data_IF_939408501554
#
_entry.id   IF_939408501554
#
_cell.length_a   1.000
_cell.length_b   1.000
_cell.length_c   1.000
_cell.angle_alpha   90.00
_cell.angle_beta   90.00
_cell.angle_gamma   90.00
#
_symmetry.space_group_name_H-M   'P 1'
#
loop_
_entity.id
_entity.type
_entity.pdbx_description
1 polymer ?
#
# COMPACT_ATOMS: atom_id res chain seq x y z
N UNK A 1 14.43 -9.32 -19.51
CA UNK A 1 14.94 -8.69 -19.89
C UNK A 1 16.48 -7.61 -19.53
N UNK A 2 16.67 -7.77 -18.30
CA UNK A 2 17.68 -7.15 -17.76
C UNK A 2 19.36 -8.19 -17.85
N UNK A 3 18.81 -9.35 -17.80
CA UNK A 3 19.67 -10.62 -18.11
C UNK A 3 19.80 -10.71 -19.48
N UNK A 4 18.86 -10.21 -20.45
CA UNK A 4 19.42 -10.49 -21.82
C UNK A 4 20.06 -9.87 -21.94
N UNK A 5 19.85 -8.33 -21.84
CA UNK A 5 21.07 -6.79 -22.29
C UNK A 5 22.20 -6.93 -21.95
N UNK A 6 22.48 -7.54 -20.17
CA UNK A 6 23.82 -7.68 -20.26
C UNK A 6 24.58 -8.93 -20.42
N UNK A 7 23.74 -10.05 -21.55
CA UNK A 7 24.24 -10.90 -22.22
C UNK A 7 25.09 -10.05 -23.62
N UNK A 8 24.78 -9.09 -23.80
CA UNK A 8 24.73 -8.50 -24.93
C UNK A 8 25.82 -6.90 -24.73
N UNK A 9 26.33 -7.01 -23.46
CA UNK A 9 26.77 -5.84 -22.85
C UNK A 9 26.49 -4.50 -22.84
N UNK A 10 25.27 -4.38 -23.24
CA UNK A 10 24.51 -3.48 -22.99
C UNK A 10 24.28 -2.80 -21.35
N UNK A 11 24.23 -1.70 -20.78
CA UNK A 11 23.81 -1.31 -19.60
C UNK A 11 22.35 -1.20 -19.44
N UNK A 12 21.55 -2.35 -18.87
CA UNK A 12 19.93 -2.31 -18.54
C UNK A 12 19.15 -0.93 -18.10
N UNK A 13 20.35 -0.13 -16.56
CA UNK A 13 20.23 0.95 -16.16
C UNK A 13 18.98 1.78 -16.80
N UNK A 14 19.47 2.81 -17.67
CA UNK A 14 18.23 3.35 -18.14
C UNK A 14 17.07 2.96 -18.94
N UNK A 15 16.92 1.66 -19.18
CA UNK A 15 15.58 1.23 -19.70
C UNK A 15 14.46 0.40 -18.50
N UNK A 16 14.68 0.79 -17.44
CA UNK A 16 13.81 0.43 -16.30
C UNK A 16 13.56 1.71 -15.34
N UNK A 17 12.28 1.66 -14.83
CA UNK A 17 12.24 2.72 -14.50
C UNK A 17 12.43 2.66 -12.53
N UNK A 18 13.34 3.66 -12.18
CA UNK A 18 13.52 3.92 -11.08
C UNK A 18 12.55 5.24 -10.30
N UNK A 19 11.19 5.45 -10.41
CA UNK A 19 10.37 6.06 -10.05
C UNK A 19 8.91 5.94 -10.33
N UNK A 20 8.51 5.40 -9.10
CA UNK A 20 6.97 4.68 -9.12
C UNK A 20 6.41 5.47 -8.23
N UNK A 21 4.89 6.10 -9.16
CA UNK A 21 3.86 6.72 -7.82
C UNK A 21 2.72 4.89 -7.97
N UNK A 22 2.75 5.23 -6.37
CA UNK A 22 1.81 4.02 -6.20
C UNK A 22 0.51 4.91 -5.78
N UNK A 23 -0.52 4.44 -6.22
CA UNK A 23 -1.81 4.72 -6.12
C UNK A 23 -2.51 3.70 -4.97
N UNK A 24 -2.92 3.79 -4.26
CA UNK A 24 -3.89 3.20 -3.13
C UNK A 24 -4.62 3.60 -2.44
N UNK A 25 -5.79 2.91 -1.89
CA UNK A 25 -6.75 2.98 -0.72
C UNK A 25 -6.65 3.16 0.40
N UNK A 26 -5.09 2.37 0.76
CA UNK A 26 -4.78 2.33 1.91
C UNK A 26 -3.76 1.79 2.36
N UNK A 27 -3.82 -0.18 1.89
CA UNK A 27 -3.14 -1.08 2.12
C UNK A 27 -2.45 -1.04 0.87
N UNK A 28 -1.65 -2.11 1.25
CA UNK A 28 -0.50 -2.54 0.15
C UNK A 28 0.75 -2.00 -0.14
N UNK A 29 0.54 -0.26 -0.10
CA UNK A 29 1.98 0.84 -0.73
C UNK A 29 3.36 0.02 0.13
N UNK A 30 2.81 -0.21 1.13
CA UNK A 30 4.50 -0.49 2.10
C UNK A 30 5.14 -2.08 1.17
N UNK A 31 3.80 -2.92 1.24
CA UNK A 31 4.21 -4.14 1.15
C UNK A 31 5.17 -4.48 -0.49
N UNK A 32 4.22 -3.41 -1.32
CA UNK A 32 4.49 -3.10 -2.64
C UNK A 32 6.24 -2.54 -2.73
N UNK A 33 6.26 -1.13 -1.98
CA UNK A 33 7.45 -0.75 -2.12
C UNK A 33 8.66 -1.97 -1.73
N UNK A 34 8.22 -2.84 -0.44
CA UNK A 34 9.10 -3.98 0.04
C UNK A 34 9.93 -5.04 -1.11
N UNK A 35 8.30 -5.37 -2.02
CA UNK A 35 8.57 -6.18 -3.35
C UNK A 35 9.71 -5.67 -4.29
N UNK A 36 9.05 -4.07 -4.64
CA UNK A 36 10.12 -3.11 -5.78
C UNK A 36 11.86 -3.31 -5.19
N UNK A 37 12.08 -3.26 -3.41
CA UNK A 37 12.59 -3.33 -3.35
C UNK A 37 13.70 -4.42 -3.64
N UNK A 38 13.33 -5.49 -3.05
CA UNK A 38 13.52 -6.88 -3.62
C UNK A 38 14.23 -7.24 -5.12
N UNK A 39 12.88 -6.76 -5.47
CA UNK A 39 13.42 -7.19 -6.61
C UNK A 39 14.72 -6.02 -7.81
N UNK A 40 14.94 -5.43 -7.23
CA UNK A 40 16.30 -4.64 -7.82
C UNK A 40 17.38 -4.59 -7.03
N UNK A 41 17.65 -4.89 -5.99
CA UNK A 41 18.39 -5.97 -5.36
C UNK A 41 18.81 -7.39 -6.14
N UNK A 42 17.55 -8.00 -6.19
CA UNK A 42 18.07 -9.23 -6.56
C UNK A 42 18.49 -8.70 -8.27
N UNK A 43 18.47 -8.34 -9.06
CA UNK A 43 18.66 -7.78 -10.24
C UNK A 43 20.44 -7.27 -9.90
N UNK A 44 20.83 -7.05 -8.63
CA UNK A 44 22.15 -6.37 -8.32
C UNK A 44 22.11 -4.67 -9.02
N UNK A 45 20.85 -4.25 -8.75
CA UNK A 45 21.27 -2.28 -8.81
C UNK A 45 21.00 -2.14 -7.58
N UNK A 46 20.49 -2.37 -6.51
CA UNK A 46 20.83 -1.63 -4.98
C UNK A 46 21.70 -2.48 -4.38
N UNK A 47 22.00 -1.79 -3.09
CA UNK A 47 23.03 -2.60 -1.96
C UNK A 47 22.21 -3.21 -1.28
N UNK A 48 20.85 -3.01 -1.41
CA UNK A 48 20.40 -3.63 -0.28
C UNK A 48 18.59 -3.53 -0.46
N UNK A 49 17.79 -4.51 0.17
CA UNK A 49 16.09 -4.43 -0.27
C UNK A 49 15.70 -3.49 0.93
N UNK A 50 16.50 -2.83 1.63
CA UNK A 50 15.38 -1.96 2.79
C UNK A 50 14.68 -1.11 1.46
N UNK A 51 13.44 -0.62 2.73
CA UNK A 51 12.64 0.75 2.52
C UNK A 51 12.77 1.79 3.27
N UNK A 52 13.42 2.97 3.25
CA UNK A 52 13.74 4.68 3.75
C UNK A 52 12.21 4.77 3.89
N UNK A 53 11.45 5.19 5.15
CA UNK A 53 10.35 6.00 4.90
C UNK A 53 10.55 7.43 4.91
N UNK A 54 9.92 8.02 4.19
CA UNK A 54 9.91 8.99 4.37
C UNK A 54 8.52 10.03 4.18
N UNK A 55 7.99 10.92 5.18
CA UNK A 55 6.57 11.48 5.66
C UNK A 55 7.09 13.08 5.12
N UNK A 56 6.19 13.34 4.49
CA UNK A 56 6.59 15.00 3.86
C UNK A 56 7.20 16.32 4.69
N UNK A 57 6.67 15.96 6.19
CA UNK A 57 7.47 16.95 7.14
C UNK A 57 8.96 16.81 7.56
N UNK A 58 9.68 15.16 6.65
CA UNK A 58 10.55 14.91 7.01
C UNK A 58 11.34 15.79 5.50
N UNK A 59 10.86 16.37 4.57
CA UNK A 59 11.47 17.16 3.42
C UNK A 59 10.97 18.53 4.19
N UNK A 60 9.58 19.27 4.12
CA UNK A 60 9.40 20.77 5.04
C UNK A 60 10.55 20.96 6.02
N UNK A 61 11.07 22.18 5.92
CA UNK A 61 11.44 22.73 6.93
C UNK A 61 10.54 24.00 7.71
N UNK A 62 10.65 24.26 8.96
CA UNK A 62 10.42 25.62 9.70
C UNK A 62 10.39 26.90 8.75
N UNK A 63 11.28 26.38 8.03
CA UNK A 63 12.33 28.22 7.38
C UNK A 63 12.63 28.06 5.94
N UNK A 64 12.93 29.39 5.08
CA UNK A 64 13.65 29.07 3.97
C UNK A 64 14.21 29.01 4.26
N UNK A 65 14.88 28.08 3.44
CA UNK A 65 16.62 27.13 2.66
C UNK A 65 16.83 25.77 3.75
N UNK A 66 16.13 25.12 4.87
CA UNK A 66 16.41 24.38 5.21
C UNK A 66 15.54 22.99 4.59
N UNK A 67 14.56 23.17 3.62
CA UNK A 67 14.14 22.91 2.95
C UNK A 67 15.25 22.11 1.60
N UNK A 68 15.89 22.33 1.32
CA UNK A 68 17.33 21.82 0.42
C UNK A 68 17.95 20.96 1.08
N UNK A 69 18.58 20.73 1.83
CA UNK A 69 19.42 19.87 2.89
C UNK A 69 18.14 19.06 3.53
N UNK A 70 17.23 18.91 3.90
CA UNK A 70 16.29 18.25 4.31
C UNK A 70 15.76 17.36 3.06
N UNK A 71 15.69 17.50 2.06
CA UNK A 71 15.85 16.60 0.78
C UNK A 71 16.61 15.95 0.65
N UNK A 72 17.65 16.28 0.47
CA UNK A 72 19.35 16.16 0.44
C UNK A 72 19.30 15.09 1.21
N UNK A 73 18.77 14.60 2.90
CA UNK A 73 19.42 14.03 3.76
C UNK A 73 18.65 12.91 3.62
N UNK A 74 17.25 12.95 3.07
CA UNK A 74 16.36 11.32 2.72
C UNK A 74 16.78 10.93 1.58
N UNK A 75 17.54 11.30 0.39
CA UNK A 75 18.43 11.16 -1.16
C UNK A 75 19.25 10.32 -0.41
N UNK A 76 20.28 10.67 0.88
CA UNK A 76 21.49 10.06 1.34
C UNK A 76 21.23 8.91 2.10
N UNK A 77 19.95 8.53 2.67
CA UNK A 77 19.82 7.73 3.68
C UNK A 77 18.93 6.87 2.43
N UNK A 78 18.58 6.97 1.48
CA UNK A 78 17.74 6.06 0.55
C UNK A 78 18.81 5.71 -0.92
N UNK A 79 20.13 6.32 -0.65
CA UNK A 79 21.14 5.56 -1.86
C UNK A 79 21.85 4.71 -1.43
N UNK A 80 20.88 3.64 -2.69
CA UNK A 80 21.49 2.63 -2.64
C UNK A 80 20.32 1.22 -1.89
N UNK A 81 18.83 2.12 -1.81
CA UNK A 81 18.15 1.23 -1.26
C UNK A 81 16.68 1.96 -2.17
N UNK A 82 15.69 1.86 -1.41
CA UNK A 82 14.08 2.46 -1.97
C UNK A 82 13.92 3.80 -1.06
N UNK A 83 13.89 4.77 -1.95
CA UNK A 83 13.30 5.99 -0.49
C UNK A 83 11.52 5.94 -0.79
N UNK A 84 10.55 5.66 0.09
CA UNK A 84 9.54 5.73 0.20
C UNK A 84 8.54 6.83 0.99
N UNK A 85 8.08 7.54 -0.35
CA UNK A 85 7.40 9.22 0.50
C UNK A 85 5.98 8.64 0.58
N UNK A 86 5.81 8.72 1.70
CA UNK A 86 4.19 8.12 1.90
C UNK A 86 3.29 9.29 2.17
N UNK A 87 2.05 9.33 1.77
CA UNK A 87 1.37 10.36 1.99
C UNK A 87 1.37 11.86 0.97
N UNK A 88 2.42 11.09 -0.39
CA UNK A 88 3.08 12.18 -0.72
C UNK A 88 1.74 13.58 -1.31
N UNK A 89 0.60 13.18 -1.65
CA UNK A 89 -0.59 14.42 -2.03
C UNK A 89 -0.29 15.05 -1.16
N UNK A 90 0.49 15.24 0.35
CA UNK A 90 0.57 16.39 1.41
C UNK A 90 1.54 17.54 1.16
N UNK A 91 2.39 17.16 -0.25
CA UNK A 91 2.86 18.24 -0.73
C UNK A 91 2.52 19.66 -1.73
N UNK A 92 1.20 18.97 -1.65
CA UNK A 92 0.46 20.40 -2.53
C UNK A 92 -0.29 21.24 -1.61
N UNK A 93 0.72 22.35 -1.52
CA UNK A 93 0.73 23.51 -0.36
C UNK A 93 1.50 24.65 -1.23
N UNK A 94 1.67 25.19 -0.08
CA UNK A 94 2.13 26.97 0.06
C UNK A 94 3.46 27.01 -0.85
N UNK A 95 4.14 28.02 -0.33
CA UNK A 95 5.14 28.39 -1.19
C UNK A 95 6.77 27.50 -0.65
N UNK A 96 7.02 26.63 0.17
CA UNK A 96 7.34 25.75 0.99
C UNK A 96 7.50 24.36 0.77
N UNK A 97 6.10 23.95 -0.04
CA UNK A 97 5.63 22.70 -0.54
C UNK A 97 6.63 22.80 -1.89
N UNK A 98 5.93 23.87 -2.74
CA UNK A 98 6.47 24.00 -4.17
C UNK A 98 7.76 23.86 -4.01
N UNK A 99 8.79 24.55 -3.11
CA UNK A 99 10.27 24.80 -3.29
C UNK A 99 10.28 22.99 -2.85
N UNK A 100 10.08 22.09 -1.70
CA UNK A 100 10.12 20.63 -1.59
C UNK A 100 9.79 19.75 -3.01
N UNK A 101 9.11 20.73 -3.31
CA UNK A 101 8.85 19.86 -4.80
C UNK A 101 10.20 19.80 -6.08
N UNK A 102 10.60 21.13 -6.31
CA UNK A 102 11.63 21.68 -7.03
C UNK A 102 13.09 20.96 -6.53
N UNK A 103 13.27 20.91 -5.25
CA UNK A 103 14.11 20.15 -4.89
C UNK A 103 14.38 18.34 -5.32
N UNK A 104 13.32 18.23 -4.88
CA UNK A 104 12.98 16.90 -4.87
C UNK A 104 13.35 16.03 -6.36
N UNK A 105 12.81 17.00 -7.25
CA UNK A 105 12.92 17.02 -8.79
C UNK A 105 14.48 17.14 -9.18
N UNK A 106 14.99 18.46 -8.51
CA UNK A 106 16.58 18.26 -8.90
C UNK A 106 17.51 17.17 -8.29
N UNK A 107 17.27 17.41 -6.84
CA UNK A 107 17.88 16.04 -6.68
C UNK A 107 17.79 14.84 -7.12
N UNK A 108 16.77 13.92 -7.13
CA UNK A 108 16.82 13.42 -8.20
C UNK A 108 17.25 13.17 -9.46
N UNK A 109 17.31 14.21 -10.38
CA UNK A 109 18.37 14.45 -11.62
C UNK A 109 19.59 14.16 -11.62
N UNK A 110 20.11 14.23 -10.02
CA UNK A 110 21.87 14.91 -9.93
C UNK A 110 22.16 13.18 -10.20
N UNK A 111 23.62 12.83 -11.02
CA UNK A 111 24.29 11.57 -11.41
C UNK A 111 24.27 10.56 -9.84
N UNK A 112 24.45 11.16 -9.04
CA UNK A 112 24.94 10.51 -7.46
C UNK A 112 23.53 10.00 -7.24
N UNK A 113 22.80 10.28 -7.41
CA UNK A 113 21.32 9.54 -7.36
C UNK A 113 20.43 9.14 -8.12
N UNK A 114 20.30 9.07 -9.33
CA UNK A 114 19.94 8.91 -10.55
C UNK A 114 20.55 7.51 -10.75
N UNK A 115 19.65 6.36 -10.81
CA UNK A 115 19.66 5.12 -11.12
C UNK A 115 20.72 4.28 -10.08
N UNK A 116 20.55 5.07 -8.93
CA UNK A 116 21.22 4.72 -7.74
C UNK A 116 20.53 4.34 -6.68
N UNK A 117 19.15 4.70 -6.22
CA UNK A 117 18.44 4.29 -5.80
C UNK A 117 16.61 4.19 -6.10
N UNK A 118 15.79 3.53 -5.86
CA UNK A 118 14.67 3.92 -6.26
C UNK A 118 13.32 4.91 -5.45
N UNK A 119 13.13 5.22 -6.17
CA UNK A 119 12.15 6.80 -5.36
C UNK A 119 10.77 6.42 -5.57
N UNK A 120 9.74 6.41 -4.68
CA UNK A 120 8.68 6.08 -4.86
C UNK A 120 7.52 6.85 -4.04
N UNK A 121 6.68 7.68 -4.84
CA UNK A 121 5.66 8.23 -4.41
C UNK A 121 4.65 7.46 -3.38
N UNK A 122 4.10 7.61 -2.63
CA UNK A 122 2.67 6.74 -2.63
C UNK A 122 1.47 7.82 -1.98
N UNK A 123 0.31 7.79 -2.02
CA UNK A 123 -0.77 8.30 -1.68
C UNK A 123 -2.09 7.37 -1.87
N UNK A 124 -3.45 8.52 -1.33
CA UNK A 124 -4.63 7.90 -2.11
C UNK A 124 -4.96 8.08 -3.63
N UNK A 125 -5.31 7.46 -4.71
CA UNK A 125 -5.39 7.45 -6.04
C UNK A 125 -6.09 8.86 -6.26
N UNK A 126 -6.92 9.59 -5.94
CA UNK A 126 -7.55 10.95 -6.60
C UNK A 126 -6.28 12.06 -6.42
N UNK A 127 -6.15 12.30 -4.37
CA UNK A 127 -5.62 13.23 -4.37
C UNK A 127 -3.66 12.78 -5.04
N UNK A 128 -3.69 11.85 -5.72
CA UNK A 128 -2.27 11.25 -6.06
C UNK A 128 -2.20 12.21 -7.52
N UNK A 129 -3.59 11.86 -8.18
CA UNK A 129 -3.69 12.29 -9.44
C UNK A 129 -3.05 14.00 -9.15
N UNK A 130 -4.51 14.92 -8.25
CA UNK A 130 -4.06 16.20 -8.67
C UNK A 130 -2.33 16.67 -8.12
N UNK A 131 -2.01 15.47 -7.13
CA UNK A 131 -0.17 15.96 -7.13
C UNK A 131 0.19 16.48 -8.14
N UNK A 132 -0.03 15.43 -9.47
CA UNK A 132 0.92 14.98 -10.98
C UNK A 132 0.08 16.35 -11.46
N UNK A 133 -1.26 16.39 -11.51
CA UNK A 133 -1.82 17.30 -12.47
C UNK A 133 -0.93 19.65 -11.49
N UNK A 134 -0.81 19.02 -10.31
CA UNK A 134 -0.34 20.25 -9.85
C UNK A 134 1.46 20.56 -10.20
N UNK A 135 1.63 19.72 -10.48
CA UNK A 135 3.18 19.68 -10.93
C UNK A 135 3.91 18.98 -11.84
N UNK A 136 3.77 19.12 -12.91
CA UNK A 136 4.23 18.74 -13.85
C UNK A 136 5.32 18.23 -14.32
N UNK A 137 6.31 18.75 -13.16
CA UNK A 137 7.85 18.10 -12.80
C UNK A 137 8.08 17.22 -12.85
N UNK A 138 7.07 16.82 -11.23
CA UNK A 138 6.89 15.81 -10.91
C UNK A 138 6.76 13.97 -11.67
N UNK A 139 5.34 14.73 -12.83
CA UNK A 139 4.81 13.82 -13.75
C UNK A 139 5.57 13.39 -14.69
N UNK A 140 6.57 14.25 -15.74
CA UNK A 140 7.64 13.72 -15.83
C UNK A 140 8.48 12.96 -15.28
N UNK A 141 8.90 13.08 -14.42
CA UNK A 141 9.73 11.96 -14.01
C UNK A 141 9.31 11.02 -13.24
N UNK A 142 8.19 10.88 -12.90
CA UNK A 142 7.23 9.44 -12.33
C UNK A 142 6.52 8.92 -13.31
N UNK A 143 6.91 8.48 -14.34
CA UNK A 143 5.90 7.84 -15.69
C UNK A 143 5.09 6.78 -15.18
N UNK A 144 6.02 5.87 -14.49
CA UNK A 144 5.57 4.51 -14.00
C UNK A 144 4.37 4.70 -12.59
N UNK A 145 3.17 4.42 -12.93
CA UNK A 145 1.99 4.55 -11.65
C UNK A 145 1.46 3.35 -11.83
N UNK A 146 1.54 2.85 -10.48
CA UNK A 146 1.17 1.78 -10.13
C UNK A 146 -0.10 2.10 -9.35
N UNK A 147 -1.08 1.08 -10.00
CA UNK A 147 -2.81 1.44 -9.35
C UNK A 147 -3.17 -0.36 -8.88
N UNK A 148 -3.55 0.32 -7.09
CA UNK A 148 -4.01 -1.00 -6.46
C UNK A 148 -5.62 -0.18 -6.08
N UNK A 149 -6.47 -0.72 -7.24
CA UNK A 149 -7.92 -0.86 -7.01
C UNK A 149 -8.76 -0.78 -4.74
N UNK A 150 -9.70 -0.58 -5.02
CA UNK A 150 -10.22 -1.47 -3.73
C UNK A 150 -10.39 -2.86 -4.06
N UNK A 151 -10.22 -3.77 -2.86
CA UNK A 151 -10.57 -5.42 -3.25
C UNK A 151 -12.15 -5.40 -3.30
N UNK A 152 -12.25 -6.15 -4.28
CA UNK A 152 -13.50 -6.69 -5.20
C UNK A 152 -14.38 -7.46 -3.68
N UNK A 153 -15.92 -7.50 -3.92
CA UNK A 153 -16.23 -7.80 -2.59
C UNK A 153 -15.91 -9.03 -2.37
N UNK A 154 -15.69 -10.26 -3.32
CA UNK A 154 -15.52 -11.57 -3.29
C UNK A 154 -14.09 -11.34 -2.79
N UNK A 155 -13.45 -10.76 -3.19
CA UNK A 155 -11.86 -10.67 -2.31
C UNK A 155 -11.74 -10.45 -1.17
N UNK A 156 -12.78 -9.58 -0.42
CA UNK A 156 -13.14 -9.41 0.71
C UNK A 156 -13.44 -10.37 1.37
N UNK A 157 -14.53 -11.40 0.75
CA UNK A 157 -15.36 -12.57 1.39
C UNK A 157 -14.01 -13.05 1.72
N UNK A 158 -13.15 -13.57 0.43
CA UNK A 158 -12.18 -14.74 0.65
C UNK A 158 -10.80 -14.40 1.82
N UNK A 159 -11.06 -12.79 2.36
CA UNK A 159 -9.75 -12.72 2.78
C UNK A 159 -10.48 -12.64 4.31
N UNK A 160 -11.60 -12.36 4.46
CA UNK A 160 -12.43 -12.72 5.98
C UNK A 160 -12.48 -14.30 6.17
N UNK A 161 -13.00 -15.31 5.11
CA UNK A 161 -12.59 -16.68 5.43
C UNK A 161 -11.46 -16.87 5.54
N UNK A 162 -10.23 -16.41 5.25
CA UNK A 162 -8.75 -16.91 5.32
C UNK A 162 -8.24 -16.12 6.80
N UNK A 163 -8.65 -15.40 7.49
CA UNK A 163 -8.34 -14.78 8.41
C UNK A 163 -9.14 -15.52 9.52
N UNK A 164 -10.84 -16.13 9.62
CA UNK A 164 -11.01 -16.63 10.45
C UNK A 164 -10.57 -18.46 10.68
N UNK A 165 -10.48 -18.70 9.18
CA UNK A 165 -9.66 -20.25 9.24
C UNK A 165 -8.63 -20.42 10.09
N UNK A 166 -7.88 -19.15 10.26
CA UNK A 166 -5.99 -19.39 11.10
C UNK A 166 -6.42 -19.59 12.94
N UNK A 167 -7.64 -19.46 12.93
CA UNK A 167 -8.78 -19.79 14.17
C UNK A 167 -9.57 -21.01 14.29
N UNK A 168 -9.72 -21.88 13.35
CA UNK A 168 -10.41 -22.73 13.38
C UNK A 168 -12.17 -22.14 13.20
N UNK A 169 -12.46 -21.09 12.95
CA UNK A 169 -13.54 -20.99 12.65
C UNK A 169 -14.42 -20.43 11.50
N UNK A 170 -14.97 -21.63 10.77
CA UNK A 170 -15.46 -21.28 9.73
C UNK A 170 -17.37 -20.48 9.72
N UNK A 171 -17.05 -20.14 7.88
CA UNK A 171 -18.85 -19.41 7.66
C UNK A 171 -19.53 -20.62 7.18
N UNK A 172 -20.54 -20.62 7.59
CA UNK A 172 -21.75 -21.86 7.09
C UNK A 172 -22.39 -20.76 5.62
N UNK A 173 -22.09 -19.72 5.33
CA UNK A 173 -22.36 -18.91 4.15
C UNK A 173 -21.93 -19.85 2.80
N UNK A 174 -20.66 -20.46 2.97
CA UNK A 174 -20.26 -21.27 1.59
C UNK A 174 -21.21 -22.33 0.79
N UNK A 175 -22.26 -22.61 2.11
CA UNK A 175 -23.52 -23.97 1.31
C UNK A 175 -24.16 -23.35 -0.08
N UNK A 176 -24.85 -22.15 0.67
CA UNK A 176 -26.04 -21.66 0.12
C UNK A 176 -25.73 -20.32 -1.30
N UNK A 177 -26.67 -20.52 -2.38
CA UNK A 177 -26.06 -19.62 -2.98
C UNK A 177 -26.47 -17.91 -2.88
N UNK A 178 -27.41 -18.27 -2.17
CA UNK A 178 -28.52 -16.57 -1.79
C UNK A 178 -28.24 -16.13 -0.72
N UNK A 179 -27.21 -16.57 0.28
CA UNK A 179 -26.52 -16.04 1.25
C UNK A 179 -25.45 -15.73 1.13
N UNK A 180 -24.72 -16.50 0.37
CA UNK A 180 -23.47 -15.55 -0.82
C UNK A 180 -23.73 -14.39 -0.91
N UNK A 181 -24.98 -14.82 -1.65
CA UNK A 181 -25.12 -12.98 -2.80
C UNK A 181 -25.50 -11.91 -1.95
N UNK A 182 -26.42 -12.24 -0.74
CA UNK A 182 -26.64 -10.91 0.11
C UNK A 182 -25.70 -10.54 0.86
N UNK A 183 -24.53 -11.30 0.94
CA UNK A 183 -23.15 -10.89 1.68
C UNK A 183 -22.80 -10.45 0.81
N UNK A 184 -22.39 -10.74 -0.21
CA UNK A 184 -21.46 -9.70 -1.59
C UNK A 184 -22.39 -8.40 -1.43
N UNK A 185 -23.77 -8.49 -1.73
CA UNK A 185 -24.11 -7.44 -1.96
C UNK A 185 -23.87 -6.50 -0.94
N UNK A 186 -24.12 -6.55 0.63
CA UNK A 186 -23.66 -5.81 1.75
C UNK A 186 -21.80 -5.20 1.40
N UNK A 187 -21.21 -6.16 1.34
CA UNK A 187 -19.61 -6.17 1.27
C UNK A 187 -19.91 -4.83 -0.12
N UNK A 188 -20.23 -4.98 -1.08
CA UNK A 188 -20.41 -3.74 -2.39
C UNK A 188 -20.62 -2.64 -1.34
N UNK A 189 -22.12 -2.57 -0.73
CA UNK A 189 -22.16 -1.20 -0.20
C UNK A 189 -21.07 -0.89 0.66
N UNK A 190 -20.80 -1.36 1.56
CA UNK A 190 -19.40 -1.10 2.39
C UNK A 190 -18.03 -0.66 1.80
N UNK A 191 -17.99 -1.42 0.56
CA UNK A 191 -17.10 -1.10 -0.04
C UNK A 191 -16.98 0.45 -1.25
N UNK A 192 -18.16 0.75 -1.33
CA UNK A 192 -19.05 1.65 -1.79
C UNK A 192 -19.16 3.32 -0.60
N UNK A 193 -18.94 2.76 0.77
CA UNK A 193 -18.61 3.55 1.42
C UNK A 193 -17.92 4.80 1.51
N UNK A 194 -18.07 5.69 2.47
CA UNK A 194 -16.81 6.98 2.50
C UNK A 194 -16.48 6.50 3.88
N UNK A 195 -14.97 5.87 3.79
CA UNK A 195 -13.73 5.48 4.47
C UNK A 195 -12.92 4.21 4.64
N UNK A 196 -13.89 2.99 3.67
CA UNK A 196 -13.60 2.25 3.45
C UNK A 196 -12.12 1.79 2.84
N UNK A 197 -11.46 0.91 3.76
CA UNK A 197 -10.21 0.70 4.35
C UNK A 197 -9.81 -1.04 3.02
N UNK A 198 -10.77 -1.54 2.91
CA UNK A 198 -10.06 -2.89 1.72
C UNK A 198 -9.71 -3.72 3.14
N UNK A 199 -8.75 -4.56 2.45
CA UNK A 199 -8.31 -5.45 3.99
C UNK A 199 -7.82 -5.06 5.05
N UNK A 200 -8.49 -3.82 6.18
CA UNK A 200 -8.04 -3.31 7.09
C UNK A 200 -9.34 -3.33 7.84
N UNK A 201 -10.78 -2.97 6.92
CA UNK A 201 -12.14 -3.17 7.45
C UNK A 201 -11.89 -4.40 7.49
N UNK A 202 -11.64 -5.63 6.80
CA UNK A 202 -12.07 -6.85 6.13
C UNK A 202 -11.48 -7.55 7.60
N UNK A 203 -10.53 -6.83 8.00
CA UNK A 203 -9.36 -7.42 9.50
C UNK A 203 -10.33 -6.83 10.80
N UNK A 204 -10.52 -6.05 10.81
CA UNK A 204 -11.37 -5.52 11.46
C UNK A 204 -12.89 -5.71 12.30
N UNK A 205 -13.71 -6.56 10.76
CA UNK A 205 -14.61 -7.40 10.71
C UNK A 205 -14.11 -8.83 10.88
N UNK A 206 -13.25 -9.21 10.70
CA UNK A 206 -12.78 -10.26 11.05
C UNK A 206 -12.42 -10.89 13.03
N UNK A 207 -11.82 -9.50 13.37
CA UNK A 207 -11.91 -9.17 14.67
C UNK A 207 -13.28 -9.32 15.62
N UNK A 208 -13.96 -8.62 15.01
CA UNK A 208 -15.57 -8.69 15.73
C UNK A 208 -16.37 -9.78 16.02
N UNK A 209 -16.14 -10.47 14.44
CA UNK A 209 -16.86 -12.07 14.66
C UNK A 209 -16.07 -12.92 15.35
N UNK A 210 -14.86 -12.85 15.41
CA UNK A 210 -14.02 -14.14 16.95
C UNK A 210 -14.33 -13.19 17.90
N UNK A 211 -14.18 -11.85 18.19
CA UNK A 211 -14.83 -11.81 19.65
C UNK A 211 -16.20 -12.08 20.13
N UNK A 212 -17.68 -12.04 19.11
CA UNK A 212 -18.94 -12.50 19.18
C UNK A 212 -18.95 -13.96 19.50
N UNK A 213 -17.69 -14.86 18.77
CA UNK A 213 -17.74 -16.43 18.49
C UNK A 213 -17.22 -16.87 19.89
N UNK A 214 -16.28 -15.83 20.43
CA UNK A 214 -15.50 -16.67 21.51
C UNK A 214 -16.15 -16.32 22.95
N UNK A 215 -16.46 -14.96 23.02
CA UNK A 215 -17.95 -14.74 23.68
C UNK A 215 -18.73 -15.75 24.29
N UNK A 216 -19.19 -15.93 22.89
CA UNK A 216 -20.51 -16.89 23.27
C UNK A 216 -20.15 -18.88 23.62
N UNK A 217 -18.87 -18.90 23.25
CA UNK A 217 -18.08 -20.40 23.53
C UNK A 217 -17.73 -19.67 24.68
N UNK A 218 -17.52 -19.18 25.71
CA UNK A 218 -17.25 -18.96 27.13
C UNK A 218 -18.59 -18.92 27.60
N UNK A 219 -19.87 -18.06 27.22
CA UNK A 219 -20.93 -18.40 27.90
C UNK A 219 -21.57 -19.97 27.80
N UNK A 220 -21.03 -20.88 26.91
CA UNK A 220 -21.77 -22.33 26.54
C UNK A 220 -21.02 -23.09 28.08
N UNK A 221 -22.26 -23.45 29.06
CA UNK A 221 -22.08 -24.68 29.49
C UNK A 221 -21.47 -25.89 29.78
N UNK A 222 -21.42 -25.87 28.08
CA UNK A 222 -21.13 -27.63 27.85
C UNK A 222 -19.85 -27.59 26.74
N UNK A 223 -18.51 -27.59 27.32
CA UNK A 223 -17.45 -27.91 26.29
C UNK A 223 -17.87 -28.99 24.69
N UNK A 224 -18.64 -28.56 24.19
CA UNK A 224 -18.60 -29.47 22.83
C UNK A 224 -17.19 -29.67 22.29
N UNK A 225 -16.68 -30.82 22.60
CA UNK A 225 -15.47 -31.40 21.99
C UNK A 225 -15.26 -31.42 20.43
N UNK A 226 -14.70 -30.66 19.99
CA UNK A 226 -13.88 -31.32 18.15
C UNK A 226 -14.89 -30.26 17.26
N UNK A 227 -16.04 -30.05 17.53
CA UNK A 227 -17.03 -29.23 16.67
C UNK A 227 -16.31 -27.97 16.11
N UNK A 228 -16.02 -27.71 14.71
CA UNK A 228 -14.98 -26.26 14.42
C UNK A 228 -16.27 -25.08 14.59
N UNK A 229 -15.46 -24.38 15.63
CA UNK A 229 -16.36 -22.69 15.56
C UNK A 229 -16.90 -22.53 14.18
N UNK A 230 -18.50 -22.17 14.32
CA UNK A 230 -19.03 -21.83 12.86
C UNK A 230 -19.46 -20.56 13.15
N UNK A 231 -20.07 -20.15 12.24
CA UNK A 231 -20.47 -18.35 12.41
C UNK A 231 -22.09 -18.87 11.29
N UNK A 232 -22.86 -18.47 11.95
CA UNK A 232 -24.37 -18.40 10.77
C UNK A 232 -24.11 -17.49 9.61
N UNK A 233 -25.01 -17.45 8.72
CA UNK A 233 -25.27 -16.43 8.09
C UNK A 233 -26.15 -15.18 9.16
N UNK A 234 -27.17 -15.75 9.96
CA UNK A 234 -27.47 -14.04 10.62
C UNK A 234 -26.64 -13.55 11.60
N UNK A 235 -25.55 -14.39 12.41
CA UNK A 235 -24.52 -13.64 13.07
C UNK A 235 -23.57 -12.67 12.29
N UNK A 236 -23.23 -14.00 10.88
CA UNK A 236 -22.39 -12.37 10.12
C UNK A 236 -23.13 -11.38 9.67
N UNK A 237 -23.87 -11.17 9.30
CA UNK A 237 -25.13 -10.05 8.98
C UNK A 237 -25.42 -9.02 10.14
N UNK A 238 -25.17 -9.77 11.37
CA UNK A 238 -25.21 -8.65 12.32
C UNK A 238 -23.90 -8.23 13.04
N UNK A 239 -23.02 -8.71 12.21
CA UNK A 239 -21.76 -7.81 12.41
C UNK A 239 -21.44 -6.90 10.95
N UNK A 240 -21.63 -7.05 10.00
CA UNK A 240 -21.70 -6.13 8.86
C UNK A 240 -22.39 -5.00 8.36
#
# INVERSE_FOLDING_TARGET
MVNGMRRYGLDPKPHIPWAFVLRASRNGKTSTARKVGKLFYDMGFLSSDEVVTCCVTNLIGELSGHIGPKVINQFELGLGNVLFIDEAYRLIGDSFHKEAIGELVDVMTKPRYAHNMVVILAGYSDEMEELLMVNPGLRIRFPTVLEFPQMAPEECLKLLEKLLSKLNISLSISTTGEHKAAVLDVLKQLIDSKGWASGRDVKTLSQAITELVFTKAGEAEEISGSEGLCVSYKELMDCL
#
